data_IF_765804493009
#
_entry.id   IF_765804493009
#
_cell.length_a   1.000
_cell.length_b   1.000
_cell.length_c   1.000
_cell.angle_alpha   90.00
_cell.angle_beta   90.00
_cell.angle_gamma   90.00
#
_symmetry.space_group_name_H-M   'P 1'
#
loop_
_entity.id
_entity.type
_entity.pdbx_description
1 polymer ?
#
# COMPACT_ATOMS: atom_id res chain seq x y z
N UNK A 1 7.95 -8.53 7.31
CA UNK A 1 9.50 -8.82 7.48
C UNK A 1 10.68 -7.75 7.26
N UNK A 2 11.60 -7.18 7.64
CA UNK A 2 12.62 -6.53 7.02
C UNK A 2 13.69 -7.06 6.68
N UNK A 3 14.58 -7.14 5.62
CA UNK A 3 15.32 -7.74 4.93
C UNK A 3 16.79 -7.23 6.07
N UNK A 4 17.49 -7.78 5.88
CA UNK A 4 18.91 -7.49 6.31
C UNK A 4 19.97 -6.80 5.35
N UNK A 5 19.61 -6.69 4.33
CA UNK A 5 20.73 -6.86 3.21
C UNK A 5 20.93 -5.90 2.64
N UNK A 6 20.37 -4.11 2.86
CA UNK A 6 20.43 -2.94 2.31
C UNK A 6 20.91 -2.34 3.25
N UNK A 7 22.15 -1.64 3.06
CA UNK A 7 22.68 -0.94 4.26
C UNK A 7 21.98 0.85 4.24
N UNK A 8 21.54 1.11 3.20
CA UNK A 8 20.65 2.52 3.00
C UNK A 8 19.12 2.59 2.94
N UNK A 9 18.67 1.23 2.59
CA UNK A 9 17.09 1.72 2.56
C UNK A 9 16.79 -0.04 2.24
N UNK A 10 15.65 -0.24 2.95
CA UNK A 10 14.77 -1.53 3.07
C UNK A 10 13.55 -1.06 4.04
N UNK A 11 12.35 -1.81 3.95
CA UNK A 11 12.35 -2.94 3.71
C UNK A 11 11.02 -3.26 2.30
N UNK A 12 10.98 -3.48 1.13
CA UNK A 12 10.09 -4.26 0.20
C UNK A 12 9.57 -5.42 0.27
N UNK A 13 8.83 -6.06 1.11
CA UNK A 13 8.46 -7.43 1.44
C UNK A 13 7.23 -7.39 0.38
N UNK A 14 7.20 -9.03 0.13
CA UNK A 14 6.42 -9.63 -1.24
C UNK A 14 6.13 -10.93 0.07
N UNK A 15 4.69 -11.23 0.21
CA UNK A 15 4.72 -12.63 0.81
C UNK A 15 4.51 -14.04 0.08
N UNK A 16 5.05 -14.74 0.68
CA UNK A 16 5.14 -15.80 0.62
C UNK A 16 4.94 -16.74 2.08
N UNK A 17 4.18 -16.83 2.55
CA UNK A 17 4.31 -17.58 3.93
C UNK A 17 3.81 -18.98 3.93
N UNK A 18 4.62 -19.79 4.46
CA UNK A 18 4.50 -21.45 4.22
C UNK A 18 4.19 -21.16 5.57
N UNK A 19 4.19 -20.70 6.47
CA UNK A 19 3.32 -20.22 7.98
C UNK A 19 4.14 -19.24 8.55
N UNK A 20 3.66 -18.28 9.91
CA UNK A 20 3.58 -17.08 10.51
C UNK A 20 4.79 -17.69 10.98
N UNK A 21 5.32 -18.99 12.05
CA UNK A 21 6.52 -19.17 12.69
C UNK A 21 7.34 -19.43 11.88
N UNK A 22 7.28 -19.81 10.30
CA UNK A 22 8.81 -20.06 9.75
C UNK A 22 9.02 -18.90 8.26
N UNK A 23 9.86 -18.24 8.41
CA UNK A 23 10.07 -17.78 7.07
C UNK A 23 11.01 -17.68 6.66
N UNK A 24 10.45 -17.87 5.26
CA UNK A 24 11.03 -18.38 3.99
C UNK A 24 11.39 -17.01 3.55
N UNK A 25 13.22 -16.73 3.53
CA UNK A 25 13.73 -16.03 2.69
C UNK A 25 13.89 -16.12 1.13
N UNK A 26 13.26 -15.21 0.57
CA UNK A 26 13.37 -14.68 -0.55
C UNK A 26 14.25 -13.71 -0.79
N UNK A 27 15.25 -14.23 -2.04
CA UNK A 27 16.95 -13.08 -2.79
C UNK A 27 16.22 -12.42 -4.05
N UNK A 28 14.97 -12.50 -4.39
CA UNK A 28 14.34 -11.30 -5.45
C UNK A 28 13.34 -10.92 -4.68
N UNK A 29 12.77 -10.25 -5.97
CA UNK A 29 11.34 -9.15 -5.89
C UNK A 29 10.45 -10.23 -6.94
N UNK A 30 9.62 -10.67 -6.50
CA UNK A 30 8.12 -11.12 -6.73
C UNK A 30 7.40 -10.32 -6.84
N UNK A 31 6.85 -9.31 -7.58
CA UNK A 31 5.84 -8.12 -7.48
C UNK A 31 4.47 -8.39 -6.98
N UNK A 32 4.08 -9.67 -6.82
CA UNK A 32 3.03 -10.28 -6.60
C UNK A 32 3.18 -11.61 -5.80
N UNK A 33 2.69 -11.49 -4.63
CA UNK A 33 1.89 -12.86 -3.76
C UNK A 33 0.88 -13.94 -4.86
N UNK A 34 1.56 -14.75 -5.51
CA UNK A 34 1.46 -15.62 -6.45
C UNK A 34 -0.01 -16.54 -5.79
N UNK A 35 -0.02 -16.41 -4.73
CA UNK A 35 -1.15 -17.51 -3.89
C UNK A 35 -2.64 -16.53 -3.51
N UNK A 36 -2.44 -14.87 -3.48
CA UNK A 36 -3.50 -14.46 -3.26
C UNK A 36 -4.21 -14.17 -4.43
N UNK A 37 -5.52 -14.38 -4.65
CA UNK A 37 -6.22 -14.89 -5.95
C UNK A 37 -6.53 -12.85 -5.74
N UNK A 38 -7.16 -12.25 -4.79
CA UNK A 38 -6.91 -10.60 -4.99
C UNK A 38 -5.75 -9.80 -5.45
N UNK A 39 -4.77 -10.06 -5.47
CA UNK A 39 -3.59 -9.28 -5.81
C UNK A 39 -3.33 -9.86 -7.38
N UNK A 40 -3.74 -11.37 -7.97
CA UNK A 40 -3.43 -11.37 -9.23
C UNK A 40 -4.42 -10.85 -9.85
N UNK A 41 -5.96 -10.42 -9.45
CA UNK A 41 -6.94 -9.49 -9.88
C UNK A 41 -7.27 -8.55 -9.92
N UNK A 42 -5.95 -7.84 -9.19
CA UNK A 42 -5.34 -6.35 -9.30
C UNK A 42 -4.39 -6.01 -10.20
N UNK A 43 -3.65 -7.36 -10.19
CA UNK A 43 -2.51 -7.30 -11.64
C UNK A 43 -3.14 -7.52 -12.48
N UNK A 44 -3.71 -8.12 -12.59
CA UNK A 44 -4.46 -8.47 -14.18
C UNK A 44 -4.97 -7.01 -14.55
N UNK A 45 -6.14 -6.93 -13.87
CA UNK A 45 -6.39 -5.36 -13.92
C UNK A 45 -5.80 -3.97 -14.25
N UNK A 46 -4.86 -3.83 -13.67
CA UNK A 46 -4.27 -2.56 -13.55
C UNK A 46 -2.56 -2.76 -13.49
N UNK A 47 -2.20 -3.94 -13.86
CA UNK A 47 -0.62 -4.30 -14.11
C UNK A 47 0.15 -3.81 -13.55
N UNK A 48 1.19 -2.71 -14.33
CA UNK A 48 2.35 -2.11 -13.67
C UNK A 48 1.61 -0.49 -13.21
N UNK A 49 0.36 -0.47 -13.11
CA UNK A 49 -0.31 1.12 -12.68
C UNK A 49 -0.23 1.13 -11.25
N UNK A 50 -0.74 -0.45 -10.48
CA UNK A 50 -1.25 -0.29 -9.10
C UNK A 50 0.08 -1.84 -8.46
N UNK A 51 0.43 -1.69 -7.91
CA UNK A 51 1.57 -2.39 -7.13
C UNK A 51 1.35 -2.69 -5.80
N UNK A 52 0.83 -3.55 -5.35
CA UNK A 52 0.73 -3.77 -3.88
C UNK A 52 1.99 -4.61 -3.09
N UNK A 53 2.28 -4.04 -2.27
CA UNK A 53 4.11 -4.62 -1.82
C UNK A 53 4.08 -4.40 -0.37
N UNK A 54 4.78 -5.43 0.48
CA UNK A 54 5.01 -4.48 1.92
C UNK A 54 4.14 -5.06 2.72
N UNK A 55 4.31 -5.86 3.96
CA UNK A 55 3.79 -5.41 5.43
C UNK A 55 4.53 -4.91 6.78
N UNK A 56 3.80 -4.18 7.23
CA UNK A 56 4.51 -4.29 8.66
C UNK A 56 4.19 -5.33 9.12
N UNK A 57 4.98 -5.46 10.33
CA UNK A 57 4.71 -6.52 11.31
C UNK A 57 3.17 -6.77 11.67
N UNK A 58 2.27 -7.72 11.23
CA UNK A 58 0.75 -7.77 11.92
C UNK A 58 0.54 -8.23 13.14
N UNK A 59 -0.59 -7.29 13.44
CA UNK A 59 -0.46 -7.67 15.06
C UNK A 59 -1.87 -8.62 15.09
N UNK A 60 -1.89 -9.51 15.75
CA UNK A 60 -3.25 -10.69 16.28
C UNK A 60 -4.41 -9.56 17.07
N UNK A 61 -5.36 -9.93 16.00
CA UNK A 61 -6.69 -9.12 16.80
C UNK A 61 -6.98 -9.50 17.77
N UNK A 62 -7.85 -8.79 18.94
CA UNK A 62 -8.67 -9.44 19.72
C UNK A 62 -9.77 -10.22 19.16
N UNK A 63 -9.66 -11.43 20.11
CA UNK A 63 -10.19 -13.00 19.87
C UNK A 63 -9.49 -13.78 19.18
N UNK A 64 -8.13 -13.77 18.46
CA UNK A 64 -6.94 -14.21 18.34
C UNK A 64 -7.58 -15.11 16.83
N UNK A 65 -8.70 -14.44 15.69
CA UNK A 65 -9.45 -15.15 14.45
C UNK A 65 -8.75 -14.35 13.41
N UNK A 66 -7.97 -13.50 13.46
CA UNK A 66 -7.60 -12.45 12.35
C UNK A 66 -5.86 -11.44 12.73
N UNK A 67 -5.33 -11.31 11.81
CA UNK A 67 -4.41 -10.60 12.09
C UNK A 67 -4.74 -9.33 11.02
N UNK A 68 -4.03 -8.02 11.82
CA UNK A 68 -4.06 -6.54 10.91
C UNK A 68 -2.68 -5.99 10.51
N UNK A 69 -2.47 -5.36 9.61
CA UNK A 69 -1.11 -5.29 9.20
C UNK A 69 -1.26 -3.72 8.05
N UNK A 70 -0.55 -3.29 8.12
CA UNK A 70 -0.29 -2.12 7.44
C UNK A 70 0.80 -2.47 5.97
N UNK A 71 -0.05 -2.32 4.75
CA UNK A 71 0.77 -2.62 3.66
C UNK A 71 1.08 -1.03 2.71
N UNK A 72 1.74 -1.09 1.79
CA UNK A 72 1.84 -0.25 0.77
C UNK A 72 1.82 -0.85 -0.93
N UNK A 73 1.11 0.20 -1.47
CA UNK A 73 1.10 0.65 -2.73
C UNK A 73 1.62 1.63 -3.45
N UNK A 74 2.07 0.89 -4.37
CA UNK A 74 2.89 2.01 -5.54
C UNK A 74 2.13 2.14 -6.81
N UNK A 75 1.84 3.24 -7.10
CA UNK A 75 0.76 3.54 -7.92
C UNK A 75 1.61 4.26 -8.66
N UNK A 76 0.89 4.63 -10.26
CA UNK A 76 0.97 6.12 -11.16
C UNK A 76 0.56 7.06 -10.34
N UNK A 77 0.80 8.17 -10.57
CA UNK A 77 0.97 9.65 -9.93
C UNK A 77 -0.64 9.93 -10.22
N UNK A 78 -0.71 9.96 -11.53
CA UNK A 78 -2.34 10.12 -11.88
C UNK A 78 -3.20 9.07 -11.85
N UNK A 79 -2.95 8.48 -10.58
CA UNK A 79 -4.11 7.04 -10.31
C UNK A 79 -4.82 8.09 -8.53
N UNK A 80 -4.47 8.51 -8.52
CA UNK A 80 -4.59 9.79 -7.14
C UNK A 80 -5.59 10.43 -7.34
N UNK A 81 -7.01 10.17 -6.49
CA UNK A 81 -7.41 11.45 -6.64
C UNK A 81 -7.83 12.00 -5.40
N UNK A 82 -7.57 13.54 -5.68
CA UNK A 82 -7.78 14.55 -4.71
C UNK A 82 -9.38 14.19 -4.39
N UNK A 83 -9.47 14.44 -3.10
CA UNK A 83 -10.73 14.18 -2.05
C UNK A 83 -11.82 15.97 -2.78
N UNK A 84 -10.80 16.86 -2.53
CA UNK A 84 -11.22 18.70 -2.60
C UNK A 84 -11.12 18.89 -3.86
N UNK A 85 -11.77 18.76 -5.36
CA UNK A 85 -11.56 19.18 -6.56
C UNK A 85 -12.94 18.81 -6.85
N UNK A 86 -13.59 19.71 -7.15
CA UNK A 86 -15.49 19.90 -7.88
C UNK A 86 -15.99 19.55 -9.31
N UNK A 87 -14.65 19.10 -10.29
CA UNK A 87 -14.56 19.60 -11.33
C UNK A 87 -14.12 19.12 -12.66
N UNK A 88 -13.07 17.61 -12.32
CA UNK A 88 -12.92 16.80 -13.63
C UNK A 88 -13.12 15.70 -12.99
N UNK A 89 -13.61 14.62 -13.86
CA UNK A 89 -13.70 13.05 -13.76
C UNK A 89 -12.40 12.66 -13.42
N UNK A 90 -11.92 11.82 -12.10
CA UNK A 90 -10.78 11.93 -11.85
C UNK A 90 -9.95 10.84 -13.27
N UNK A 91 -8.68 10.97 -13.50
CA UNK A 91 -8.46 9.69 -14.37
C UNK A 91 -7.97 8.79 -13.28
N UNK A 92 -9.45 8.39 -13.75
CA UNK A 92 -9.21 6.93 -12.45
C UNK A 92 -8.26 6.29 -13.11
N UNK A 93 -7.38 5.25 -12.06
CA UNK A 93 -6.16 4.06 -12.84
C UNK A 93 -6.87 2.77 -14.00
N UNK A 94 -8.12 2.88 -13.81
CA UNK A 94 -9.66 2.43 -14.61
C UNK A 94 -9.08 2.97 -16.26
N UNK A 95 -9.53 4.27 -16.29
CA UNK A 95 -9.21 5.19 -17.58
C UNK A 95 -7.83 5.39 -17.83
N UNK A 96 -6.65 5.18 -17.07
CA UNK A 96 -5.50 5.05 -17.38
C UNK A 96 -5.29 3.37 -17.92
N UNK A 97 -5.91 2.57 -17.43
CA UNK A 97 -5.42 1.22 -17.71
C UNK A 97 -6.06 0.77 -19.28
N UNK A 98 -7.56 1.32 -19.34
CA UNK A 98 -8.15 1.50 -20.81
C UNK A 98 -7.45 2.00 -22.10
N UNK A 99 -6.64 3.14 -22.14
CA UNK A 99 -5.91 3.63 -22.94
C UNK A 99 -4.93 3.33 -23.50
N UNK A 100 -4.15 2.29 -23.02
CA UNK A 100 -2.75 1.59 -23.40
C UNK A 100 -2.02 2.39 -24.29
N UNK A 101 -1.59 3.84 -23.11
CA UNK A 101 -0.61 4.78 -24.02
C UNK A 101 0.78 4.86 -23.19
N UNK A 102 1.34 3.48 -24.23
CA UNK A 102 2.66 3.70 -24.17
C UNK A 102 2.89 4.84 -25.44
N UNK A 103 4.49 5.57 -25.02
CA UNK A 103 5.22 5.93 -23.38
C UNK A 103 4.53 6.65 -22.65
N UNK A 104 4.14 7.05 -21.52
CA UNK A 104 3.56 7.21 -20.59
C UNK A 104 4.54 8.80 -20.85
N UNK A 105 3.56 9.89 -20.95
CA UNK A 105 4.64 10.97 -20.85
C UNK A 105 5.37 11.27 -19.20
N UNK A 106 5.47 10.73 -18.45
CA UNK A 106 5.94 10.91 -17.01
C UNK A 106 7.18 9.89 -16.67
N UNK A 107 7.94 9.59 -17.98
CA UNK A 107 9.08 8.61 -17.18
C UNK A 107 10.33 9.36 -17.89
N UNK A 108 11.49 8.87 -16.98
CA UNK A 108 12.65 9.56 -16.70
C UNK A 108 13.78 8.21 -16.91
N UNK A 109 14.79 8.98 -17.57
CA UNK A 109 16.15 7.36 -17.92
C UNK A 109 16.71 7.64 -16.28
N UNK A 110 16.61 6.75 -16.23
CA UNK A 110 17.78 6.48 -14.63
C UNK A 110 18.26 5.48 -14.81
N UNK A 111 19.87 6.24 -14.41
CA UNK A 111 21.20 5.11 -14.63
C UNK A 111 21.73 4.67 -13.17
N UNK A 112 21.53 3.41 -13.15
CA UNK A 112 21.85 2.36 -12.31
C UNK A 112 23.49 2.35 -11.89
N UNK A 113 24.33 1.47 -11.13
CA UNK A 113 25.82 1.63 -10.89
C UNK A 113 26.36 0.91 -11.93
N UNK A 114 25.34 0.07 -12.18
CA UNK A 114 26.04 -0.72 -13.49
C UNK A 114 26.18 -0.15 -14.95
N UNK A 115 25.57 1.42 -14.72
CA UNK A 115 26.06 1.83 -15.79
C UNK A 115 24.61 1.73 -17.25
N UNK A 116 23.96 1.02 -16.82
CA UNK A 116 22.58 1.19 -17.60
C UNK A 116 21.51 1.68 -17.02
N UNK A 117 20.69 2.38 -18.23
CA UNK A 117 19.67 3.04 -18.11
C UNK A 117 18.49 2.51 -17.67
N UNK A 118 17.28 2.71 -17.36
CA UNK A 118 15.97 2.10 -17.25
C UNK A 118 15.45 3.38 -17.10
N UNK A 119 13.87 2.96 -17.72
CA UNK A 119 12.90 3.63 -17.74
C UNK A 119 12.05 3.56 -16.52
N UNK A 120 12.48 4.77 -15.85
CA UNK A 120 11.62 5.01 -14.53
C UNK A 120 10.37 5.89 -14.47
N UNK A 121 8.92 5.62 -14.00
CA UNK A 121 7.84 6.51 -13.86
C UNK A 121 7.45 7.30 -12.56
N UNK A 122 7.53 8.31 -12.83
CA UNK A 122 7.04 9.19 -11.53
C UNK A 122 6.06 8.37 -10.90
N UNK A 123 6.46 7.69 -9.72
CA UNK A 123 5.68 7.01 -9.01
C UNK A 123 5.01 7.47 -7.68
N UNK A 124 3.99 7.28 -7.01
CA UNK A 124 3.78 7.69 -6.11
C UNK A 124 3.27 6.63 -4.91
N UNK A 125 3.62 6.91 -3.99
CA UNK A 125 3.30 5.31 -2.69
C UNK A 125 2.69 5.93 -1.83
N UNK A 126 1.32 4.69 -1.55
CA UNK A 126 0.32 5.09 -0.34
C UNK A 126 -0.05 3.82 0.60
N UNK A 127 -0.17 4.04 1.51
CA UNK A 127 -0.69 2.89 2.42
C UNK A 127 -1.96 1.92 2.65
N UNK A 128 -2.02 0.73 2.62
CA UNK A 128 -3.42 0.33 2.89
C UNK A 128 -3.78 -0.48 3.86
N UNK A 129 -4.59 -0.57 4.67
CA UNK A 129 -5.09 -1.91 5.75
C UNK A 129 -5.31 -2.92 5.38
N UNK A 130 -5.27 -3.64 5.89
CA UNK A 130 -5.92 -5.26 5.28
C UNK A 130 -5.84 -6.32 6.28
N UNK A 131 -6.70 -7.19 6.34
CA UNK A 131 -6.62 -8.27 7.39
C UNK A 131 -6.77 -9.42 6.87
N UNK A 132 -5.95 -10.37 7.57
CA UNK A 132 -6.29 -11.76 6.93
C UNK A 132 -6.46 -12.86 8.39
N UNK A 133 -6.70 -14.11 7.50
CA UNK A 133 -6.92 -14.86 8.59
C UNK A 133 -5.80 -15.42 9.39
N UNK A 134 -5.89 -15.86 11.40
CA UNK A 134 -5.28 -16.17 11.94
C UNK A 134 -4.36 -17.55 11.94
N UNK A 135 -5.66 -18.59 10.95
CA UNK A 135 -4.93 -19.61 10.53
C UNK A 135 -4.80 -19.69 9.17
N UNK A 136 -4.29 -20.82 8.47
CA UNK A 136 -3.94 -21.30 7.30
C UNK A 136 -4.82 -21.35 6.32
N UNK A 137 -4.81 -20.80 5.01
CA UNK A 137 -4.04 -20.25 4.03
C UNK A 137 -3.83 -18.73 4.67
N UNK A 138 -4.01 -18.51 5.36
CA UNK A 138 -3.94 -16.75 6.01
C UNK A 138 -4.32 -15.79 4.58
N UNK A 139 -5.56 -16.03 3.88
CA UNK A 139 -6.41 -15.20 3.33
C UNK A 139 -6.78 -13.73 3.81
N UNK A 140 -6.27 -13.01 2.99
CA UNK A 140 -6.96 -11.61 3.22
C UNK A 140 -8.42 -11.63 2.95
N UNK A 141 -9.42 -10.96 4.13
CA UNK A 141 -10.57 -10.83 4.56
C UNK A 141 -11.10 -9.93 4.13
N UNK A 142 -10.30 -8.24 4.09
CA UNK A 142 -10.26 -7.19 4.54
C UNK A 142 -9.41 -6.56 3.63
N UNK A 143 -9.68 -5.42 3.38
CA UNK A 143 -9.36 -4.55 2.52
C UNK A 143 -9.57 -3.00 2.53
N UNK A 144 -8.72 -1.87 2.82
CA UNK A 144 -8.80 -0.54 3.23
C UNK A 144 -8.94 -0.42 1.39
N UNK A 145 -9.12 1.15 1.22
CA UNK A 145 -8.50 1.61 0.14
C UNK A 145 -7.43 2.10 0.18
N UNK A 146 -6.61 2.40 -0.66
CA UNK A 146 -5.09 2.91 -0.64
C UNK A 146 -5.35 4.42 0.05
N UNK A 147 -4.40 5.49 0.86
CA UNK A 147 -4.65 6.39 1.60
C UNK A 147 -2.81 7.22 1.23
N UNK A 148 -2.67 7.90 1.29
CA UNK A 148 -1.75 9.17 1.38
C UNK A 148 -2.03 9.78 2.30
N UNK A 149 -1.46 10.48 3.38
CA UNK A 149 -0.94 11.59 4.31
C UNK A 149 -1.13 12.85 3.78
N UNK A 150 -1.77 13.82 4.09
CA UNK A 150 -1.37 15.22 3.44
C UNK A 150 -0.23 15.66 4.19
N UNK A 151 0.91 15.74 3.06
CA UNK A 151 1.97 16.38 4.10
C UNK A 151 2.56 17.96 2.95
N UNK A 152 2.92 18.69 3.62
CA UNK A 152 3.25 19.90 3.01
C UNK A 152 4.84 19.81 1.97
N UNK A 153 5.64 18.66 2.25
CA UNK A 153 6.77 18.49 1.73
C UNK A 153 6.61 16.70 1.36
N UNK A 154 5.34 16.64 1.05
CA UNK A 154 5.44 15.54 0.46
C UNK A 154 5.96 15.33 -0.73
N UNK A 155 7.10 14.27 -0.98
CA UNK A 155 7.76 13.99 -2.82
C UNK A 155 7.19 12.90 -3.28
N UNK A 156 6.07 12.22 -2.54
CA UNK A 156 5.09 10.99 -3.44
C UNK A 156 5.53 9.68 -2.65
N UNK A 157 6.12 9.39 -1.68
CA UNK A 157 7.51 8.10 -1.31
C UNK A 157 6.53 8.28 0.10
N UNK A 158 5.80 7.11 0.55
CA UNK A 158 5.07 6.94 1.55
C UNK A 158 6.04 5.03 2.06
N UNK A 159 6.09 5.32 3.19
CA UNK A 159 6.90 3.45 3.41
C UNK A 159 6.48 3.08 5.19
N UNK A 160 5.00 2.48 5.49
CA UNK A 160 4.88 2.22 6.53
C UNK A 160 5.90 1.29 6.73
N UNK A 161 6.75 1.68 8.69
CA UNK A 161 7.66 0.75 8.92
C UNK A 161 6.88 0.12 9.96
N UNK A 162 6.03 0.08 10.73
CA UNK A 162 5.78 -0.19 12.13
C UNK A 162 4.09 -0.17 12.41
N UNK A 163 3.88 -1.08 13.29
CA UNK A 163 1.98 -0.78 13.53
C UNK A 163 2.08 -1.56 14.76
N UNK A 164 1.03 -0.66 15.78
CA UNK A 164 1.45 -0.91 17.29
C UNK A 164 0.14 -0.61 17.69
N UNK A 165 -0.47 -1.14 19.08
CA UNK A 165 -1.56 -1.08 19.24
C UNK A 165 -0.91 0.24 20.59
N UNK A 166 -2.28 1.05 20.74
CA UNK A 166 -1.09 2.31 21.77
C UNK A 166 -2.53 2.53 22.50
N UNK A 167 -2.50 3.14 24.07
CA UNK A 167 -3.37 3.42 24.73
C UNK A 167 -4.61 2.19 25.39
N UNK A 168 -5.47 2.68 26.33
CA UNK A 168 -6.15 2.01 26.73
C UNK A 168 -7.66 1.77 25.45
N UNK A 169 -8.10 2.52 24.71
CA UNK A 169 -8.92 2.33 23.48
C UNK A 169 -8.17 1.27 22.44
N UNK A 170 -6.77 1.08 22.71
CA UNK A 170 -6.41 0.16 21.92
C UNK A 170 -6.16 0.50 20.35
N UNK A 171 -5.80 1.42 19.95
CA UNK A 171 -5.53 2.77 19.18
C UNK A 171 -4.71 2.11 18.28
N UNK A 172 -4.87 2.47 16.73
CA UNK A 172 -3.66 1.79 15.90
C UNK A 172 -2.38 2.92 16.16
N UNK A 173 -1.24 2.77 16.20
CA UNK A 173 -0.37 3.43 15.59
C UNK A 173 0.32 3.19 14.80
N UNK A 174 0.60 3.97 13.43
CA UNK A 174 1.44 3.55 12.40
C UNK A 174 2.36 4.12 12.01
N UNK A 175 3.62 3.25 11.97
CA UNK A 175 5.02 4.31 11.63
C UNK A 175 5.16 3.98 10.23
N UNK A 176 5.37 5.71 9.92
CA UNK A 176 6.09 5.57 8.56
C UNK A 176 7.03 6.34 7.99
N UNK A 177 7.79 6.45 7.40
CA UNK A 177 8.47 7.12 6.43
C UNK A 177 7.41 7.86 5.46
N UNK A 178 8.35 9.60 5.54
CA UNK A 178 7.71 10.38 4.39
C UNK A 178 8.71 11.13 3.81
N UNK A 179 8.66 10.70 2.25
CA UNK A 179 9.49 11.09 1.35
C UNK A 179 10.90 11.28 1.24
N UNK A 180 11.55 9.78 2.04
CA UNK A 180 12.95 9.11 2.34
C UNK A 180 13.55 10.41 3.26
N UNK A 181 12.69 10.87 4.11
CA UNK A 181 12.94 12.40 4.82
C UNK A 181 13.04 12.61 6.07
N UNK A 182 11.25 11.98 6.65
CA UNK A 182 11.05 12.24 7.89
C UNK A 182 10.42 11.04 8.28
N UNK A 183 10.95 10.32 9.04
CA UNK A 183 9.88 9.32 9.89
C UNK A 183 9.03 9.86 11.12
N UNK A 184 7.37 9.71 10.83
CA UNK A 184 5.90 10.18 10.83
C UNK A 184 5.27 8.83 11.70
N UNK A 185 4.16 8.98 12.22
CA UNK A 185 2.96 8.48 13.03
C UNK A 185 2.26 9.20 12.78
N UNK A 186 1.23 7.99 12.31
CA UNK A 186 -0.21 7.74 11.68
C UNK A 186 -1.04 7.38 13.52
N UNK A 187 -1.81 7.81 14.16
CA UNK A 187 -2.61 7.42 15.15
C UNK A 187 -3.95 6.86 14.34
N UNK A 188 -4.94 6.10 14.35
CA UNK A 188 -6.31 5.50 14.24
C UNK A 188 -7.23 5.26 15.31
N UNK A 189 -8.13 5.62 15.71
CA UNK A 189 -8.74 4.57 16.75
C UNK A 189 -9.20 3.42 15.86
N UNK A 190 -8.94 2.63 17.15
CA UNK A 190 -9.86 0.64 16.58
C UNK A 190 -11.13 0.90 15.54
N UNK A 191 -12.11 2.13 15.88
CA UNK A 191 -13.04 2.33 15.36
C UNK A 191 -13.40 2.58 14.20
N UNK A 192 -12.25 3.46 13.23
CA UNK A 192 -12.38 4.24 12.49
C UNK A 192 -11.22 3.37 11.49
N UNK A 193 -10.49 2.44 12.01
CA UNK A 193 -9.64 1.45 11.40
C UNK A 193 -10.96 -0.15 10.95
N UNK A 194 -11.64 0.20 11.60
CA UNK A 194 -12.76 -1.06 11.26
C UNK A 194 -13.58 -0.36 10.35
N UNK A 195 -14.14 1.18 10.20
CA UNK A 195 -14.89 1.56 8.84
C UNK A 195 -14.16 1.52 7.68
N UNK A 196 -12.61 1.90 7.58
CA UNK A 196 -11.81 1.94 6.81
C UNK A 196 -12.03 0.10 5.61
N UNK A 197 -11.96 -0.74 6.84
CA UNK A 197 -11.66 -2.00 6.16
C UNK A 197 -12.79 -2.90 5.35
N UNK A 198 -13.02 -3.02 4.62
CA UNK A 198 -14.04 -3.27 3.89
C UNK A 198 -13.97 -4.88 3.21
N UNK A 199 -14.37 -5.83 3.69
CA UNK A 199 -14.70 -7.49 3.23
C UNK A 199 -13.76 -7.35 1.70
N UNK A 200 -13.09 -8.61 1.80
CA UNK A 200 -12.46 -8.59 0.21
C UNK A 200 -13.59 -9.39 -0.68
N UNK A 201 -14.67 -9.88 -0.02
CA UNK A 201 -15.49 -10.37 -1.09
C UNK A 201 -16.24 -9.24 -2.06
N UNK A 202 -17.09 -8.14 -1.10
CA UNK A 202 -17.80 -6.95 -1.49
C UNK A 202 -16.74 -6.07 -2.43
N UNK A 203 -15.23 -6.02 -1.95
CA UNK A 203 -14.76 -5.13 -3.09
C UNK A 203 -14.27 -5.74 -4.23
N UNK A 204 -13.80 -7.43 -4.26
CA UNK A 204 -14.13 -8.24 -5.42
C UNK A 204 -15.46 -8.47 -6.58
N UNK A 205 -16.85 -7.93 -5.75
CA UNK A 205 -18.02 -8.26 -6.01
C UNK A 205 -18.13 -7.04 -6.97
N UNK A 206 -17.89 -5.92 -6.16
CA UNK A 206 -18.02 -4.52 -6.95
C UNK A 206 -17.09 -4.22 -7.63
N UNK A 207 -15.95 -5.12 -8.23
CA UNK A 207 -14.68 -5.24 -9.45
C UNK A 207 -13.63 -4.35 -8.88
N UNK A 208 -12.59 -4.66 -9.00
CA UNK A 208 -11.01 -4.59 -8.85
C UNK A 208 -10.88 -3.02 -9.26
N UNK A 209 -12.18 -2.60 -10.81
CA UNK A 209 -11.92 -1.20 -11.11
C UNK A 209 -12.69 -0.11 -10.40
N UNK A 210 -13.20 -0.63 -9.22
CA UNK A 210 -13.73 0.06 -8.06
C UNK A 210 -12.86 0.42 -6.85
N UNK A 211 -11.56 0.32 -6.92
CA UNK A 211 -10.56 0.61 -5.78
C UNK A 211 -10.11 1.71 -6.46
N UNK A 212 -9.99 2.64 -5.27
CA UNK A 212 -9.34 4.30 -5.99
C UNK A 212 -8.10 4.11 -4.04
N UNK A 213 -7.67 5.57 -4.81
CA UNK A 213 -6.33 5.57 -4.52
C UNK A 213 -7.25 7.01 -3.67
N UNK A 214 -6.77 7.21 -2.53
CA UNK A 214 -7.48 8.56 -1.53
C UNK A 214 -6.24 9.16 -1.08
N UNK A 215 -6.06 10.84 -1.29
CA UNK A 215 -5.47 11.52 -0.81
C UNK A 215 -6.30 11.93 0.44
N UNK A 216 -5.64 11.76 2.03
CA UNK A 216 -6.65 12.57 2.92
C UNK A 216 -6.22 14.05 3.20
N UNK A 217 -7.06 14.26 3.35
CA UNK A 217 -7.00 16.15 3.13
C UNK A 217 -6.60 16.52 4.50
N UNK A 218 -5.83 17.65 4.20
CA UNK A 218 -4.82 18.17 5.28
C UNK A 218 -5.31 18.56 6.23
N UNK A 219 -5.45 18.32 7.21
CA UNK A 219 -6.00 19.27 8.59
C UNK A 219 -5.38 20.52 8.27
N UNK A 220 -6.17 21.15 8.49
CA UNK A 220 -5.49 22.73 8.57
C UNK A 220 -5.39 22.52 9.97
N UNK A 221 -3.74 22.82 10.25
CA UNK A 221 -3.59 22.71 11.17
C UNK A 221 -3.15 24.02 11.85
N UNK A 222 -4.20 24.83 12.30
CA UNK A 222 -3.86 25.89 13.13
C UNK A 222 -3.13 25.98 14.07
N UNK A 223 -1.96 26.60 13.78
CA UNK A 223 -0.80 27.25 14.47
C UNK A 223 -1.04 28.19 15.85
#
# INVERSE_FOLDING_TARGET
>A
MSYPVYHTFTPHSIFDWGSYAHLRVKRGFDSVAPNEPFFADMNKAFGNLLEFSGSTRAILEDGGKSYIAVGHLRAHARCFHSISSSDKVPLTCTNLAARDVRPWPDWFDFKHWDGRSYAHHRREYAMFLYRFSATPPYEITHLSQAFTLCSYHHHGVIFPTGLERVGPERDYLIAYGDSDRYSRFLIMSAPNVDKLLQPIREVRSAGVHNYVLCTLPCAVMHG
#
